data_IF_488045671161
#
_entry.id   IF_488045671161
#
_cell.length_a   1.000
_cell.length_b   1.000
_cell.length_c   1.000
_cell.angle_alpha   90.00
_cell.angle_beta   90.00
_cell.angle_gamma   90.00
#
_symmetry.space_group_name_H-M   'P 1'
#
loop_
_entity.id
_entity.type
_entity.pdbx_description
1 polymer ?
#
# COMPACT_ATOMS: atom_id res chain seq x y z
N UNK A 1 -21.02 -32.22 -27.58
CA UNK A 1 -21.75 -30.72 -27.88
C UNK A 1 -20.92 -29.79 -26.21
N UNK A 2 -19.83 -30.79 -25.84
CA UNK A 2 -19.69 -29.60 -25.06
C UNK A 2 -17.75 -28.33 -25.77
N UNK A 3 -17.70 -27.96 -24.94
CA UNK A 3 -16.90 -27.04 -25.12
C UNK A 3 -16.74 -25.57 -25.41
N UNK A 4 -17.79 -24.99 -26.50
CA UNK A 4 -17.63 -23.70 -26.76
C UNK A 4 -18.26 -22.71 -25.64
N UNK A 5 -19.20 -23.04 -25.24
CA UNK A 5 -20.07 -22.30 -24.28
C UNK A 5 -19.52 -22.03 -22.85
N UNK A 6 -18.72 -23.06 -22.60
CA UNK A 6 -18.29 -23.07 -21.35
C UNK A 6 -16.57 -22.79 -21.73
N UNK A 7 -16.21 -22.56 -22.71
CA UNK A 7 -15.03 -21.99 -22.81
C UNK A 7 -14.83 -21.07 -22.51
N UNK A 8 -16.19 -20.17 -23.57
CA UNK A 8 -16.43 -18.06 -23.82
C UNK A 8 -16.40 -17.96 -22.39
N UNK A 9 -17.27 -18.67 -21.15
CA UNK A 9 -17.86 -18.54 -19.64
C UNK A 9 -16.59 -18.48 -19.10
N UNK A 10 -15.17 -19.51 -19.75
CA UNK A 10 -14.45 -19.30 -18.44
C UNK A 10 -13.66 -17.96 -18.97
N UNK A 11 -13.60 -17.86 -20.58
CA UNK A 11 -12.49 -16.66 -21.24
C UNK A 11 -12.77 -15.23 -20.27
N UNK A 12 -14.35 -14.98 -20.16
CA UNK A 12 -15.14 -14.03 -19.55
C UNK A 12 -15.03 -13.71 -17.99
N UNK A 13 -14.56 -15.13 -17.02
CA UNK A 13 -14.54 -15.22 -15.98
C UNK A 13 -13.07 -15.05 -15.81
N UNK A 14 -12.19 -15.35 -16.63
CA UNK A 14 -11.05 -14.43 -16.82
C UNK A 14 -10.67 -13.70 -16.68
N UNK A 15 -11.10 -12.36 -17.67
CA UNK A 15 -11.19 -11.19 -18.11
C UNK A 15 -11.90 -10.50 -16.88
N UNK A 16 -13.16 -11.07 -16.22
CA UNK A 16 -13.50 -10.39 -15.32
C UNK A 16 -12.54 -10.30 -14.17
N UNK A 17 -11.52 -11.48 -13.98
CA UNK A 17 -10.70 -11.30 -12.57
C UNK A 17 -9.47 -10.81 -13.49
N UNK A 18 -8.89 -10.37 -14.19
CA UNK A 18 -8.01 -9.49 -14.69
C UNK A 18 -8.37 -7.96 -14.42
N UNK A 19 -9.79 -7.34 -14.84
CA UNK A 19 -9.69 -6.68 -15.05
C UNK A 19 -9.79 -6.02 -13.27
N UNK A 20 -10.51 -7.00 -12.41
CA UNK A 20 -10.52 -6.66 -10.92
C UNK A 20 -9.00 -6.74 -10.48
N UNK A 21 -8.10 -7.38 -10.80
CA UNK A 21 -6.78 -7.44 -10.47
C UNK A 21 -6.25 -6.11 -10.95
N UNK A 22 -6.14 -5.64 -11.69
CA UNK A 22 -5.67 -4.28 -12.31
C UNK A 22 -6.31 -3.06 -11.49
N UNK A 23 -7.65 -3.28 -11.61
CA UNK A 23 -8.34 -1.69 -10.66
C UNK A 23 -7.94 -1.99 -9.19
N UNK A 24 -7.62 -3.43 -8.79
CA UNK A 24 -7.50 -2.85 -6.88
C UNK A 24 -5.95 -2.29 -7.36
N UNK A 25 -4.91 -3.12 -8.19
CA UNK A 25 -3.40 -2.68 -8.30
C UNK A 25 -3.55 -1.08 -8.32
N UNK A 26 -4.30 -0.75 -9.20
CA UNK A 26 -4.51 1.25 -9.46
C UNK A 26 -4.95 1.96 -8.54
N UNK A 27 -5.72 1.46 -7.68
CA UNK A 27 -6.23 2.20 -6.22
C UNK A 27 -5.18 1.93 -5.32
N UNK A 28 -4.41 1.09 -4.91
CA UNK A 28 -4.00 0.44 -4.02
C UNK A 28 -2.20 1.30 -4.07
N UNK A 29 -1.73 2.06 -5.47
CA UNK A 29 -0.85 2.53 -5.96
C UNK A 29 -1.61 4.14 -5.83
N UNK A 30 -2.77 4.42 -6.07
CA UNK A 30 -3.47 5.27 -6.24
C UNK A 30 -3.36 6.06 -4.26
N UNK A 31 -3.57 5.05 -3.36
CA UNK A 31 -3.66 5.24 -1.89
C UNK A 31 -2.33 5.39 -1.52
N UNK A 32 -0.88 4.39 -2.03
CA UNK A 32 0.68 5.32 -1.32
C UNK A 32 0.61 6.54 -2.00
N UNK A 33 0.52 6.94 -3.16
CA UNK A 33 0.71 8.09 -3.88
C UNK A 33 0.05 9.08 -2.63
N UNK A 34 -1.22 9.07 -2.77
CA UNK A 34 -2.19 10.12 -1.69
C UNK A 34 -1.55 10.19 -0.21
N UNK A 35 -0.70 8.40 0.37
CA UNK A 35 -0.32 8.47 1.73
C UNK A 35 1.04 9.94 1.61
N UNK A 36 1.80 9.53 0.72
CA UNK A 36 3.06 10.20 0.44
C UNK A 36 3.33 11.69 0.11
N UNK A 37 1.86 11.69 -0.30
CA UNK A 37 1.51 13.80 -0.45
C UNK A 37 1.05 14.14 0.51
N UNK A 38 0.32 13.43 1.22
CA UNK A 38 -0.22 13.85 2.74
C UNK A 38 1.15 14.26 3.61
N UNK A 39 2.01 13.05 3.80
CA UNK A 39 3.12 13.19 4.49
C UNK A 39 3.95 14.76 4.08
N UNK A 40 4.25 14.62 2.85
CA UNK A 40 5.13 15.51 2.38
C UNK A 40 4.33 16.71 2.65
N UNK A 41 3.19 17.14 2.93
CA UNK A 41 2.48 18.60 2.83
C UNK A 41 2.54 18.05 4.54
N UNK A 42 2.39 17.77 5.47
CA UNK A 42 2.28 17.38 6.95
C UNK A 42 3.62 18.45 7.17
N UNK A 43 4.78 17.15 6.32
CA UNK A 43 6.11 17.28 6.97
C UNK A 43 7.21 19.05 6.44
N UNK A 44 6.08 19.68 5.23
CA UNK A 44 6.35 20.72 4.71
C UNK A 44 5.66 22.22 5.87
N UNK A 45 4.70 21.47 6.11
CA UNK A 45 3.77 22.38 7.66
C UNK A 45 4.78 22.55 8.87
N UNK A 46 5.52 21.82 9.16
CA UNK A 46 6.08 21.67 10.32
C UNK A 46 7.24 21.83 10.33
N UNK A 47 8.03 21.96 8.85
CA UNK A 47 9.13 22.59 8.49
C UNK A 47 9.14 24.53 8.90
N UNK A 48 8.09 24.56 8.73
CA UNK A 48 7.62 26.28 8.69
C UNK A 48 7.05 26.19 9.80
N UNK A 49 6.26 26.02 10.95
CA UNK A 49 6.50 26.01 12.11
C UNK A 49 6.98 25.70 13.26
N UNK A 50 8.25 24.99 12.60
CA UNK A 50 9.85 24.89 12.98
C UNK A 50 10.92 26.46 13.19
N UNK A 51 10.63 26.48 11.72
CA UNK A 51 11.18 27.90 11.52
C UNK A 51 10.56 29.27 11.98
N UNK A 52 9.50 29.09 12.19
CA UNK A 52 9.00 30.53 13.09
C UNK A 52 9.27 30.45 14.51
N UNK A 53 9.32 29.18 15.69
CA UNK A 53 9.46 29.15 16.08
C UNK A 53 11.26 29.34 16.67
N UNK A 54 12.08 29.23 15.10
CA UNK A 54 13.58 29.50 15.85
C UNK A 54 13.90 31.29 15.46
N UNK A 55 13.09 32.00 14.49
CA UNK A 55 12.73 32.92 14.42
C UNK A 55 12.50 34.04 16.08
N UNK A 56 11.50 33.45 16.47
CA UNK A 56 11.25 33.59 17.86
C UNK A 56 12.08 33.23 18.97
N UNK A 57 13.01 32.56 19.23
CA UNK A 57 14.39 31.78 20.00
C UNK A 57 14.97 32.91 20.96
N UNK A 58 14.66 33.43 21.61
CA UNK A 58 15.59 34.47 22.26
C UNK A 58 17.25 34.51 23.38
N UNK A 59 17.19 32.64 22.84
CA UNK A 59 18.59 32.27 23.02
C UNK A 59 19.47 31.06 22.31
N UNK A 60 20.67 31.00 22.67
CA UNK A 60 21.04 30.15 21.77
C UNK A 60 20.31 28.82 22.50
N UNK A 61 20.45 28.31 23.69
CA UNK A 61 19.68 26.93 24.73
C UNK A 61 18.64 27.08 23.96
N UNK A 62 17.74 27.80 23.95
CA UNK A 62 16.32 27.43 22.92
C UNK A 62 16.40 27.31 21.45
N UNK A 63 17.04 27.48 21.10
CA UNK A 63 17.70 27.39 19.78
C UNK A 63 17.60 25.75 19.76
N UNK A 64 19.29 25.36 20.55
CA UNK A 64 19.13 23.60 21.04
C UNK A 64 18.13 22.82 20.92
N UNK A 65 17.26 23.13 22.11
CA UNK A 65 16.57 22.54 22.27
C UNK A 65 14.92 22.50 21.36
N UNK A 66 14.68 23.81 20.63
CA UNK A 66 14.17 23.63 19.25
C UNK A 66 14.24 22.70 18.69
N UNK A 67 15.74 22.58 17.71
CA UNK A 67 16.04 21.85 17.10
C UNK A 67 16.15 20.45 17.31
N UNK A 68 16.93 19.90 18.37
CA UNK A 68 16.61 18.54 19.14
C UNK A 68 15.51 18.14 18.88
N UNK A 69 14.28 18.91 19.38
CA UNK A 69 12.94 18.28 19.56
C UNK A 69 12.31 17.90 17.96
N UNK A 70 12.12 18.78 17.26
CA UNK A 70 12.81 18.95 15.81
C UNK A 70 13.05 17.24 14.98
N UNK A 71 14.53 17.24 15.46
CA UNK A 71 14.91 16.50 14.59
C UNK A 71 14.42 15.11 15.14
N UNK A 72 13.96 15.02 16.47
CA UNK A 72 13.82 13.86 16.85
C UNK A 72 12.49 13.74 16.36
N UNK A 73 11.27 14.41 16.36
CA UNK A 73 10.22 14.13 16.02
C UNK A 73 10.34 13.86 13.87
N UNK A 74 10.92 14.39 13.33
CA UNK A 74 11.12 13.92 12.13
C UNK A 74 11.33 12.85 11.70
N UNK A 75 12.41 11.87 13.02
CA UNK A 75 12.81 10.78 12.65
C UNK A 75 11.63 9.67 12.94
N UNK A 76 11.21 10.28 14.24
CA UNK A 76 9.85 9.23 14.35
C UNK A 76 8.75 9.23 13.56
N UNK A 77 8.33 11.02 13.41
CA UNK A 77 7.34 10.64 12.02
C UNK A 77 7.61 9.91 10.67
N UNK A 78 9.02 10.27 10.08
CA UNK A 78 9.13 9.62 9.22
C UNK A 78 9.38 7.80 9.13
N UNK A 79 10.07 7.75 10.21
CA UNK A 79 10.01 6.01 10.62
C UNK A 79 8.57 5.32 10.67
N UNK A 80 7.52 5.68 11.41
CA UNK A 80 6.38 5.65 11.06
C UNK A 80 5.49 5.44 9.62
N UNK A 81 5.64 6.57 9.00
CA UNK A 81 5.16 6.84 7.56
C UNK A 81 5.95 5.79 6.61
N UNK A 82 7.50 5.32 6.65
CA UNK A 82 8.13 4.24 6.20
C UNK A 82 7.42 3.11 6.19
N UNK A 83 6.79 2.74 7.37
CA UNK A 83 6.43 1.52 7.86
C UNK A 83 5.21 1.61 7.25
N UNK A 84 4.51 2.82 7.76
CA UNK A 84 2.90 2.74 7.05
C UNK A 84 3.08 2.39 5.19
N UNK A 85 3.80 2.88 4.53
CA UNK A 85 3.75 2.90 2.87
C UNK A 85 4.31 1.22 2.99
N UNK A 86 5.22 1.03 3.45
CA UNK A 86 5.87 -0.94 3.56
C UNK A 86 4.62 -2.18 4.04
N UNK A 87 3.84 -1.59 5.01
CA UNK A 87 2.57 -2.45 4.95
C UNK A 87 1.28 -1.99 3.79
N UNK A 88 1.13 -1.22 3.11
CA UNK A 88 0.44 -0.39 1.74
C UNK A 88 0.78 -1.55 0.82
N UNK A 89 2.42 -1.77 0.62
CA UNK A 89 2.88 -2.17 -0.43
C UNK A 89 3.06 -4.10 -0.24
N UNK A 90 2.87 -4.40 1.24
CA UNK A 90 2.67 -5.28 1.61
C UNK A 90 1.23 -6.13 1.35
N UNK A 91 0.44 -5.27 1.67
CA UNK A 91 -1.08 -5.35 1.52
C UNK A 91 -1.79 -5.27 -0.28
N UNK A 92 -1.06 -4.75 -0.46
CA UNK A 92 -1.00 -4.52 -2.32
C UNK A 92 -0.52 -5.98 -3.00
N UNK A 93 0.65 -6.65 -2.51
CA UNK A 93 1.42 -7.85 -3.09
C UNK A 93 0.51 -9.45 -2.38
N UNK A 94 0.27 -9.21 -1.03
CA UNK A 94 -0.84 -10.07 -0.40
C UNK A 94 -2.70 -10.14 -1.27
N UNK A 95 -2.62 -8.97 -1.55
CA UNK A 95 -4.12 -8.91 -2.18
C UNK A 95 -4.37 -9.47 -3.98
N UNK A 96 -3.46 -9.64 -4.65
CA UNK A 96 -2.87 -9.83 -5.96
C UNK A 96 -2.77 -11.23 -5.44
N UNK A 97 -2.15 -11.97 -4.49
CA UNK A 97 -1.75 -13.34 -4.21
C UNK A 97 -3.19 -14.22 -4.01
N UNK A 98 -4.45 -13.45 -3.37
CA UNK A 98 -5.51 -14.22 -3.21
C UNK A 98 -6.48 -14.65 -4.25
N UNK A 99 -6.46 -13.57 -5.28
CA UNK A 99 -6.85 -13.63 -6.69
C UNK A 99 -6.22 -14.81 -7.31
N UNK A 100 -5.09 -15.61 -6.71
CA UNK A 100 -4.42 -16.59 -8.04
C UNK A 100 -4.74 -17.66 -7.15
N UNK A 101 -4.75 -17.75 -5.43
CA UNK A 101 -5.50 -19.02 -4.95
C UNK A 101 -6.40 -19.54 -5.55
N UNK A 102 -8.08 -18.70 -5.60
CA UNK A 102 -9.08 -19.34 -5.73
C UNK A 102 -8.77 -20.36 -7.17
N UNK A 103 -8.19 -19.81 -8.25
CA UNK A 103 -8.01 -20.86 -9.89
C UNK A 103 -7.24 -22.01 -9.33
N UNK A 104 -6.10 -22.10 -8.56
CA UNK A 104 -5.53 -22.90 -8.22
C UNK A 104 -5.86 -24.32 -7.12
N UNK A 105 -6.61 -23.57 -6.77
CA UNK A 105 -7.54 -24.47 -5.85
C UNK A 105 -8.57 -25.16 -6.23
N UNK A 106 -9.50 -24.29 -7.37
CA UNK A 106 -10.27 -25.33 -7.79
C UNK A 106 -9.62 -26.01 -9.27
N UNK A 107 -8.61 -25.96 -9.77
CA UNK A 107 -7.73 -26.51 -10.63
C UNK A 107 -7.51 -28.14 -9.97
N UNK A 108 -6.71 -27.83 -8.77
CA UNK A 108 -6.66 -29.40 -7.70
C UNK A 108 -7.88 -29.97 -7.24
N UNK A 109 -9.01 -30.08 -7.27
CA UNK A 109 -10.29 -30.39 -6.97
C UNK A 109 -9.99 -31.62 -7.30
N UNK A 110 -10.58 -31.43 -8.94
CA UNK A 110 -10.72 -32.65 -9.69
C UNK A 110 -9.20 -33.84 -9.55
N UNK A 111 -7.96 -32.60 -9.08
CA UNK A 111 -6.82 -34.28 -9.33
C UNK A 111 -7.00 -35.27 -7.86
N UNK A 112 -7.40 -33.76 -7.30
CA UNK A 112 -7.45 -34.86 -5.54
C UNK A 112 -8.92 -35.85 -5.69
N UNK A 113 -9.84 -35.65 -6.21
CA UNK A 113 -11.11 -36.27 -6.45
C UNK A 113 -10.55 -37.69 -7.44
N UNK A 114 -9.50 -37.90 -8.10
CA UNK A 114 -9.29 -38.59 -9.51
C UNK A 114 -7.92 -39.72 -8.64
N UNK A 115 -7.40 -39.34 -7.50
CA UNK A 115 -6.71 -40.00 -6.74
C UNK A 115 -7.28 -40.80 -5.52
N UNK A 116 -8.47 -40.62 -5.50
CA UNK A 116 -9.22 -41.03 -4.68
C UNK A 116 -10.35 -42.52 -5.00
N UNK A 117 -10.37 -42.36 -6.36
CA UNK A 117 -11.26 -43.56 -6.97
C UNK A 117 -10.10 -44.22 -7.27
#
# INVERSE_FOLDING_TARGET
MFSFDEANKKGQEAMDTMLNSYSSLAKGMQAIATEAADYSKKSYEESVAHFERLTSAGSLEAVIELQASYVKNACEAYVAEAMKIGEMYSDLATGTYKSYEAPVARAAAPAKAAAAA
#
